data_IF_531369010520
#
_entry.id   IF_531369010520
#
_cell.length_a   1.000
_cell.length_b   1.000
_cell.length_c   1.000
_cell.angle_alpha   90.00
_cell.angle_beta   90.00
_cell.angle_gamma   90.00
#
_symmetry.space_group_name_H-M   'P 1'
#
loop_
_entity.id
_entity.type
_entity.pdbx_description
1 polymer ?
#
# COMPACT_ATOMS: atom_id res chain seq x y z
N UNK A 1 87.11 6.45 2.52
CA UNK A 1 86.57 6.00 1.77
C UNK A 1 85.25 4.70 2.46
N UNK A 2 84.11 5.67 2.27
CA UNK A 2 82.56 5.34 2.72
C UNK A 2 81.83 4.82 1.50
N UNK A 3 81.57 3.71 1.57
CA UNK A 3 80.54 2.99 0.64
C UNK A 3 79.63 3.00 1.19
N UNK A 4 78.48 3.69 0.43
CA UNK A 4 77.01 3.89 0.81
C UNK A 4 76.64 3.14 0.79
N UNK A 5 75.74 1.73 1.14
CA UNK A 5 74.90 0.93 1.15
C UNK A 5 73.41 1.88 0.44
N UNK A 6 73.30 1.69 -0.86
CA UNK A 6 71.73 1.61 -1.02
C UNK A 6 71.08 0.64 -1.02
N UNK A 7 70.28 0.94 0.57
CA UNK A 7 69.21 -0.16 0.69
C UNK A 7 68.15 0.12 -0.57
N UNK A 8 67.77 -0.21 -1.82
CA UNK A 8 66.63 -0.21 -1.96
C UNK A 8 65.43 -1.32 -1.85
N UNK A 9 64.68 -0.65 -1.55
CA UNK A 9 63.43 -0.62 -1.19
C UNK A 9 62.71 -1.33 -2.10
N UNK A 10 62.65 -2.34 -2.30
CA UNK A 10 61.19 -3.29 -2.53
C UNK A 10 60.27 -3.00 -2.74
N UNK A 11 59.77 -2.01 -2.78
CA UNK A 11 58.07 -1.53 -2.58
C UNK A 11 57.17 -2.94 -3.30
N UNK A 12 57.18 -4.28 -2.36
CA UNK A 12 56.39 -5.27 -2.82
C UNK A 12 54.95 -4.27 -3.36
N UNK A 13 54.74 -4.87 -4.75
CA UNK A 13 53.54 -4.14 -5.67
C UNK A 13 52.53 -5.18 -5.17
N UNK A 14 51.87 -5.30 -4.44
CA UNK A 14 50.23 -6.27 -4.20
C UNK A 14 49.91 -6.41 -4.98
N UNK A 15 49.96 -7.83 -5.86
CA UNK A 15 49.58 -7.44 -7.31
C UNK A 15 47.74 -8.11 -6.62
N UNK A 16 46.93 -6.77 -6.94
CA UNK A 16 45.46 -6.96 -6.63
C UNK A 16 45.21 -7.86 -7.72
N UNK A 17 44.38 -9.25 -6.73
CA UNK A 17 44.01 -10.02 -7.59
C UNK A 17 42.95 -9.91 -8.64
N UNK A 18 42.88 -9.66 -9.56
CA UNK A 18 41.63 -9.40 -10.70
C UNK A 18 40.49 -10.40 -10.56
N UNK A 19 39.23 -9.68 -10.64
CA UNK A 19 38.28 -11.46 -10.69
C UNK A 19 38.58 -12.40 -12.17
N UNK A 20 38.00 -13.36 -12.08
CA UNK A 20 38.41 -14.28 -13.60
C UNK A 20 36.98 -13.90 -14.19
N UNK A 21 37.09 -14.04 -15.08
CA UNK A 21 35.73 -13.97 -16.26
C UNK A 21 34.62 -15.06 -15.76
N UNK A 22 35.08 -16.24 -15.75
CA UNK A 22 34.38 -17.40 -14.98
C UNK A 22 33.34 -16.75 -13.30
N UNK A 23 34.59 -16.25 -12.72
CA UNK A 23 33.94 -16.34 -11.06
C UNK A 23 32.80 -15.06 -11.69
N UNK A 24 32.71 -14.25 -12.34
CA UNK A 24 31.77 -12.83 -12.65
C UNK A 24 30.68 -14.19 -13.47
N UNK A 25 30.53 -15.05 -14.53
CA UNK A 25 29.76 -15.77 -14.92
C UNK A 25 28.88 -16.47 -13.70
N UNK A 26 29.56 -17.44 -13.03
CA UNK A 26 28.76 -17.99 -11.41
C UNK A 26 28.11 -17.06 -10.58
N UNK A 27 28.80 -15.80 -10.18
CA UNK A 27 28.07 -14.88 -9.80
C UNK A 27 26.96 -14.52 -10.44
N UNK A 28 27.08 -14.00 -11.51
CA UNK A 28 25.20 -13.55 -12.59
C UNK A 28 24.62 -14.73 -12.42
N UNK A 29 25.08 -16.15 -12.66
CA UNK A 29 24.42 -17.25 -12.87
C UNK A 29 23.25 -17.36 -11.51
N UNK A 30 23.76 -17.33 -10.31
CA UNK A 30 23.47 -17.72 -8.90
C UNK A 30 22.74 -16.44 -8.87
N UNK A 31 22.83 -15.39 -9.03
CA UNK A 31 21.81 -13.73 -8.96
C UNK A 31 20.49 -14.21 -9.84
N UNK A 32 20.86 -14.10 -11.13
CA UNK A 32 19.94 -14.62 -12.15
C UNK A 32 18.51 -15.68 -11.23
N UNK A 33 18.84 -16.52 -10.96
CA UNK A 33 18.16 -17.76 -10.14
C UNK A 33 17.61 -16.73 -9.24
N UNK A 34 18.14 -16.48 -8.26
CA UNK A 34 17.36 -15.56 -6.70
C UNK A 34 16.75 -14.71 -7.21
N UNK A 35 16.93 -13.52 -8.09
CA UNK A 35 15.79 -12.74 -8.54
C UNK A 35 14.56 -13.16 -9.56
N UNK A 36 14.55 -14.48 -10.05
CA UNK A 36 13.28 -14.86 -10.50
C UNK A 36 12.64 -15.41 -9.84
N UNK A 37 13.03 -15.61 -8.55
CA UNK A 37 12.43 -16.71 -7.50
C UNK A 37 11.80 -15.70 -6.42
N UNK A 38 12.59 -14.66 -6.23
CA UNK A 38 12.30 -13.12 -5.21
C UNK A 38 11.14 -12.42 -6.68
N UNK A 39 11.09 -12.15 -7.31
CA UNK A 39 10.35 -11.48 -8.21
C UNK A 39 8.85 -12.13 -8.01
N UNK A 40 8.67 -13.81 -7.97
CA UNK A 40 7.25 -14.57 -8.10
C UNK A 40 6.93 -14.16 -6.92
N UNK A 41 7.26 -13.64 -5.57
CA UNK A 41 7.13 -14.29 -4.25
C UNK A 41 7.10 -12.57 -4.26
N UNK A 42 7.59 -11.60 -4.29
CA UNK A 42 7.60 -10.16 -4.22
C UNK A 42 5.80 -9.80 -5.26
N UNK A 43 5.36 -10.25 -6.18
CA UNK A 43 4.00 -10.23 -6.74
C UNK A 43 3.32 -10.10 -6.16
N UNK A 44 3.49 -11.80 -5.65
CA UNK A 44 2.30 -12.34 -4.46
C UNK A 44 2.00 -11.48 -3.38
N UNK A 45 3.26 -11.17 -2.63
CA UNK A 45 2.73 -10.18 -1.64
C UNK A 45 2.24 -9.00 -1.61
N UNK A 46 2.37 -8.29 -2.88
CA UNK A 46 1.79 -6.62 -2.87
C UNK A 46 0.63 -7.26 -3.52
N UNK A 47 -0.03 -8.11 -4.13
CA UNK A 47 -1.44 -8.94 -4.47
C UNK A 47 -2.32 -8.46 -2.84
N UNK A 48 -1.50 -9.75 -2.21
CA UNK A 48 -2.37 -9.82 -0.68
C UNK A 48 -2.24 -8.24 0.21
N UNK A 49 -1.63 -7.89 0.41
CA UNK A 49 -1.03 -6.18 0.72
C UNK A 49 -2.32 -5.88 0.49
N UNK A 50 -2.64 -5.67 -1.45
CA UNK A 50 -4.24 -4.88 -1.81
C UNK A 50 -5.36 -5.34 -1.17
N UNK A 51 -5.47 -6.84 -0.97
CA UNK A 51 -6.73 -7.35 -0.56
C UNK A 51 -7.13 -6.82 0.99
N UNK A 52 -5.81 -6.86 1.94
CA UNK A 52 -5.80 -6.81 3.51
C UNK A 52 -6.24 -5.51 3.35
N UNK A 53 -6.04 -4.43 2.62
CA UNK A 53 -6.06 -3.05 2.55
C UNK A 53 -7.30 -2.40 2.27
N UNK A 54 -7.89 -3.50 1.29
CA UNK A 54 -9.43 -2.98 0.84
C UNK A 54 -10.22 -3.83 2.27
N UNK A 55 -10.11 -4.88 2.41
CA UNK A 55 -10.93 -5.45 3.78
C UNK A 55 -10.73 -4.11 5.07
N UNK A 56 -9.41 -3.93 5.32
CA UNK A 56 -9.92 -2.80 6.42
C UNK A 56 -10.08 -1.49 5.59
N UNK A 57 -10.12 -1.09 4.42
CA UNK A 57 -10.67 0.06 4.37
C UNK A 57 -12.45 0.26 4.43
N UNK A 58 -13.18 -1.34 3.59
CA UNK A 58 -14.45 -1.84 3.96
C UNK A 58 -15.30 -1.74 5.16
N UNK A 59 -14.11 -2.03 6.28
CA UNK A 59 -14.48 -1.82 7.78
C UNK A 59 -14.44 -0.52 8.51
N UNK A 60 -13.29 -0.05 8.12
CA UNK A 60 -13.67 1.93 8.37
C UNK A 60 -14.94 2.24 7.49
N UNK A 61 -15.29 2.32 6.54
CA UNK A 61 -16.52 2.96 5.55
C UNK A 61 -17.97 1.69 6.82
N UNK A 62 -17.74 0.69 6.65
CA UNK A 62 -18.89 0.55 7.33
C UNK A 62 -18.94 0.92 9.13
N UNK A 63 -17.96 1.17 9.77
CA UNK A 63 -18.39 2.05 10.91
C UNK A 63 -18.35 3.28 10.57
N UNK A 64 -17.72 4.17 10.05
CA UNK A 64 -18.16 5.36 9.62
C UNK A 64 -19.36 5.55 9.09
N UNK A 65 -20.30 4.53 8.41
CA UNK A 65 -21.58 4.69 8.37
C UNK A 65 -22.27 4.32 9.30
N UNK A 66 -22.14 3.67 10.31
CA UNK A 66 -23.02 3.33 11.70
C UNK A 66 -22.84 5.14 12.38
N UNK A 67 -21.46 5.17 12.42
CA UNK A 67 -21.79 6.57 13.53
C UNK A 67 -22.12 7.63 12.38
N UNK A 68 -22.18 7.81 11.67
CA UNK A 68 -22.98 8.79 10.73
C UNK A 68 -24.45 8.75 10.98
N UNK A 69 -25.23 7.32 11.04
CA UNK A 69 -26.85 6.96 11.46
C UNK A 69 -27.02 7.72 12.67
N UNK A 70 -26.05 7.26 13.54
CA UNK A 70 -26.28 7.94 14.92
C UNK A 70 -25.84 9.69 15.25
N UNK A 71 -25.52 10.01 14.31
CA UNK A 71 -24.94 11.42 14.47
C UNK A 71 -26.21 12.50 13.46
N UNK A 72 -26.66 11.71 13.24
CA UNK A 72 -27.61 12.59 11.73
C UNK A 72 -28.89 12.51 12.37
N UNK A 73 -29.26 13.98 12.59
CA UNK A 73 -31.20 13.91 13.09
C UNK A 73 -32.11 13.33 12.07
N UNK A 74 -32.00 12.69 11.08
CA UNK A 74 -32.58 11.96 10.02
C UNK A 74 -32.35 10.31 9.58
N UNK A 75 -31.22 10.27 11.01
CA UNK A 75 -30.78 8.86 10.79
C UNK A 75 -30.75 7.70 9.24
N UNK A 76 -30.22 9.42 8.73
CA UNK A 76 -29.81 9.09 7.27
C UNK A 76 -28.57 8.11 7.22
N UNK A 77 -28.43 7.58 6.04
CA UNK A 77 -26.94 7.42 5.86
C UNK A 77 -26.68 8.09 4.32
N UNK A 78 -25.17 8.24 4.23
CA UNK A 78 -24.37 8.76 3.07
C UNK A 78 -24.60 7.99 1.76
N UNK A 79 -24.61 8.40 0.70
CA UNK A 79 -24.77 7.71 -0.57
C UNK A 79 -23.19 7.37 -1.18
N UNK A 80 -22.17 8.19 -1.29
CA UNK A 80 -21.06 8.17 -1.20
C UNK A 80 -20.06 8.43 -0.18
N UNK A 81 -19.12 7.83 -0.53
CA UNK A 81 -17.27 7.44 0.53
C UNK A 81 -17.41 9.39 0.80
N UNK A 82 -17.31 9.68 -0.74
CA UNK A 82 -17.29 11.41 -0.47
C UNK A 82 -17.50 12.30 0.88
N UNK A 83 -19.33 12.41 0.57
CA UNK A 83 -19.75 11.95 1.50
C UNK A 83 -19.48 12.23 2.73
N UNK A 84 -19.15 11.22 3.58
CA UNK A 84 -18.58 10.59 5.07
C UNK A 84 -17.01 11.19 5.36
N UNK A 85 -16.66 11.74 4.08
CA UNK A 85 -15.28 12.39 3.94
C UNK A 85 -15.81 13.99 4.16
N UNK A 86 -16.68 14.44 3.94
CA UNK A 86 -16.65 15.90 3.75
C UNK A 86 -17.17 15.97 5.25
N UNK A 87 -18.48 15.14 6.00
CA UNK A 87 -18.25 14.52 7.43
C UNK A 87 -20.07 15.41 7.34
N UNK A 88 -20.96 15.02 8.27
CA UNK A 88 -22.10 15.97 9.15
C UNK A 88 -21.66 16.91 9.18
N UNK A 89 -22.43 18.34 9.09
CA UNK A 89 -22.50 19.60 8.92
C UNK A 89 -22.85 19.54 10.33
N UNK A 90 -23.20 20.28 11.20
CA UNK A 90 -23.41 20.63 12.89
C UNK A 90 -25.25 21.10 12.69
N UNK A 91 -25.68 21.39 11.31
CA UNK A 91 -27.01 21.60 11.35
C UNK A 91 -27.68 20.28 11.35
N UNK A 92 -27.32 19.31 10.64
CA UNK A 92 -27.60 17.98 10.51
C UNK A 92 -27.64 16.90 11.66
N UNK A 93 -26.82 17.26 12.53
CA UNK A 93 -26.29 16.59 13.66
C UNK A 93 -26.95 17.25 14.86
N UNK A 94 -27.16 15.31 15.72
CA UNK A 94 -28.00 15.39 16.79
C UNK A 94 -27.52 16.41 18.06
N UNK A 95 -26.07 16.61 18.18
CA UNK A 95 -25.61 17.58 19.20
C UNK A 95 -25.38 18.77 18.93
N UNK A 96 -25.22 19.30 17.25
CA UNK A 96 -25.40 20.50 16.44
C UNK A 96 -23.57 20.62 16.68
N UNK A 97 -23.15 19.53 16.56
CA UNK A 97 -21.78 19.79 16.30
C UNK A 97 -21.28 19.17 14.95
N UNK A 98 -20.17 20.01 13.76
CA UNK A 98 -19.84 19.08 12.54
C UNK A 98 -19.06 18.03 13.09
N UNK A 99 -18.96 16.85 12.28
CA UNK A 99 -18.19 15.23 12.74
C UNK A 99 -17.78 15.00 11.78
N UNK A 100 -16.46 14.40 11.39
CA UNK A 100 -15.55 14.08 10.69
C UNK A 100 -15.46 12.86 10.75
N UNK A 101 -15.86 11.75 9.84
CA UNK A 101 -15.82 9.84 10.01
C UNK A 101 -14.88 9.77 9.18
N UNK A 102 -14.02 10.01 7.96
CA UNK A 102 -13.27 9.35 7.84
C UNK A 102 -12.01 10.76 7.57
N UNK A 103 -10.67 10.09 7.52
CA UNK A 103 -9.76 11.10 7.38
C UNK A 103 -8.72 11.00 6.62
N UNK A 104 -8.40 11.62 4.88
CA UNK A 104 -7.53 11.03 4.14
C UNK A 104 -6.37 11.36 4.81
N UNK A 105 -5.62 12.17 6.01
CA UNK A 105 -3.98 12.53 6.80
C UNK A 105 -4.50 11.40 7.28
N UNK A 106 -5.13 10.81 8.34
CA UNK A 106 -4.67 9.67 9.22
C UNK A 106 -4.95 8.19 8.17
N UNK A 107 -4.75 8.14 7.09
CA UNK A 107 -4.46 6.87 5.57
C UNK A 107 -2.95 6.97 5.44
N UNK A 108 -2.36 8.23 5.25
CA UNK A 108 -0.94 8.63 4.90
C UNK A 108 -0.74 8.21 3.75
N UNK A 109 -1.97 8.60 2.89
CA UNK A 109 -2.14 8.40 1.30
C UNK A 109 -2.30 10.00 0.84
N UNK A 110 -1.36 10.14 0.30
CA UNK A 110 -0.72 11.30 -0.87
C UNK A 110 -2.58 11.50 -1.89
N UNK A 111 -3.56 11.59 -1.89
CA UNK A 111 -4.33 11.29 -2.00
C UNK A 111 -5.67 12.12 -1.96
N UNK A 112 -6.45 12.82 -3.11
CA UNK A 112 -7.51 13.81 -2.72
C UNK A 112 -8.58 12.87 -2.64
N UNK A 113 -8.95 11.26 -3.04
CA UNK A 113 -10.07 10.45 -2.97
C UNK A 113 -9.88 8.95 -2.04
N UNK A 114 -10.63 8.56 -1.09
CA UNK A 114 -10.78 7.17 -0.77
C UNK A 114 -11.11 6.13 -1.78
N UNK A 115 -10.24 5.66 -2.39
CA UNK A 115 -10.52 4.73 -3.36
C UNK A 115 -10.00 3.80 -3.23
N UNK A 116 -10.29 2.50 -3.69
CA UNK A 116 -9.48 1.41 -3.65
C UNK A 116 -7.79 0.87 -4.29
N UNK A 117 -7.48 0.10 -3.92
CA UNK A 117 -5.64 0.16 -4.46
C UNK A 117 -5.74 -0.24 -5.83
N UNK A 118 -6.57 -0.13 -6.74
CA UNK A 118 -6.72 -0.22 -8.21
C UNK A 118 -7.24 0.97 -8.65
N UNK A 119 -7.37 1.66 -7.45
CA UNK A 119 -8.18 3.35 -8.38
C UNK A 119 -10.09 3.67 -8.51
N UNK A 120 -10.48 2.48 -8.22
CA UNK A 120 -11.66 2.15 -8.06
C UNK A 120 -12.55 3.27 -7.00
N UNK A 121 -13.84 4.11 -6.62
CA UNK A 121 -14.53 4.26 -5.68
C UNK A 121 -14.75 2.84 -5.13
N UNK A 122 -15.26 3.17 -4.24
CA UNK A 122 -16.24 1.98 -3.16
C UNK A 122 -17.94 1.95 -3.46
N UNK A 123 -18.44 1.35 -3.59
CA UNK A 123 -19.98 1.22 -3.82
C UNK A 123 -20.77 1.01 -2.51
N UNK A 124 -21.40 2.02 -2.35
CA UNK A 124 -22.23 1.54 -0.98
C UNK A 124 -23.76 1.36 -1.36
N UNK A 125 -24.20 0.55 -1.09
CA UNK A 125 -25.88 0.29 -0.90
C UNK A 125 -26.35 0.14 -0.01
N UNK A 126 -26.80 1.83 0.51
CA UNK A 126 -28.05 2.07 1.61
C UNK A 126 -28.67 1.03 1.34
N UNK A 127 -29.66 0.02 0.79
CA UNK A 127 -30.78 -0.18 0.61
C UNK A 127 -30.25 -1.43 1.38
N UNK A 128 -29.48 -2.35 1.11
CA UNK A 128 -28.57 -3.52 1.74
C UNK A 128 -27.69 -3.14 2.77
N UNK A 129 -27.73 -2.11 3.13
CA UNK A 129 -26.38 -2.15 4.42
C UNK A 129 -25.07 -2.44 3.90
N UNK A 130 -24.69 -2.23 2.85
CA UNK A 130 -23.41 -2.78 2.46
C UNK A 130 -22.56 -1.92 2.01
N UNK A 131 -21.32 -1.89 2.03
CA UNK A 131 -20.14 -1.29 1.29
C UNK A 131 -19.18 -2.51 0.86
N UNK A 132 -18.82 -2.55 -0.69
CA UNK A 132 -18.10 -3.34 -1.38
C UNK A 132 -17.22 -2.93 -2.47
N UNK A 133 -16.07 -3.49 -2.85
CA UNK A 133 -15.22 -3.49 -3.73
C UNK A 133 -15.13 -4.67 -4.73
N UNK A 134 -14.75 -4.24 -5.64
CA UNK A 134 -14.25 -5.24 -7.08
C UNK A 134 -12.81 -5.36 -6.90
N UNK A 135 -11.78 -6.03 -6.55
CA UNK A 135 -10.44 -6.19 -6.25
C UNK A 135 -10.37 -6.70 -7.96
N UNK A 136 -9.10 -6.63 -7.97
CA UNK A 136 -8.56 -7.03 -9.04
C UNK A 136 -7.27 -7.99 -8.89
N UNK A 137 -7.17 -9.11 -9.99
CA UNK A 137 -5.71 -9.73 -9.84
C UNK A 137 -4.32 -9.05 -10.17
N UNK A 138 -3.21 -10.15 -10.37
CA UNK A 138 -2.29 -9.20 -10.97
C UNK A 138 -2.48 -9.01 -12.17
N UNK A 139 -3.23 -9.33 -13.34
CA UNK A 139 -3.65 -9.23 -14.82
C UNK A 139 -4.31 -7.82 -14.90
N UNK A 140 -4.78 -7.69 -14.32
CA UNK A 140 -5.85 -6.49 -13.95
C UNK A 140 -7.87 -7.45 -14.58
N UNK A 141 -7.43 -8.53 -14.01
CA UNK A 141 -8.94 -9.20 -14.32
C UNK A 141 -10.13 -9.41 -13.19
N UNK A 142 -11.13 -8.97 -12.87
CA UNK A 142 -12.08 -8.91 -11.56
C UNK A 142 -12.08 -10.02 -11.15
N UNK A 143 -11.88 -9.83 -9.68
CA UNK A 143 -11.92 -11.15 -8.88
C UNK A 143 -13.54 -10.82 -8.03
N UNK A 144 -13.94 -11.76 -7.33
CA UNK A 144 -15.63 -12.12 -6.45
C UNK A 144 -15.16 -10.42 -5.38
N UNK A 145 -16.33 -9.59 -5.73
CA UNK A 145 -16.53 -8.87 -5.11
C UNK A 145 -16.72 -9.24 -3.37
N UNK A 146 -15.40 -8.21 -2.82
CA UNK A 146 -15.72 -8.09 -1.18
C UNK A 146 -16.88 -6.97 -0.64
N UNK A 147 -17.58 -7.88 -0.01
CA UNK A 147 -18.93 -6.79 0.63
C UNK A 147 -18.81 -6.86 2.70
N UNK A 148 -18.73 -5.50 2.69
CA UNK A 148 -19.02 -5.40 4.35
C UNK A 148 -20.12 -4.93 4.39
N UNK A 149 -21.16 -5.50 5.68
CA UNK A 149 -22.45 -4.79 5.93
C UNK A 149 -22.65 -3.96 7.66
N UNK A 150 -22.95 -3.25 7.29
CA UNK A 150 -22.79 -1.93 8.33
C UNK A 150 -24.15 -1.92 9.02
#
# INVERSE_FOLDING_TARGET
MQFLSINFLQAQMKRKAGFTLIELIVVMSILAVLLGVAASKYSSAQHNKRIIKVDNDLKVIATAMLQYEQDSLTASFPSTVDELLEGLPASDSHDGQAHEYISLKSRGDDVDKFVDPWGNDYVIDVNNRTVSCTPKDAFGKDLPTVKQEF
#
